data_IF_563533955063
#
_entry.id   IF_563533955063
#
_cell.length_a   1.000
_cell.length_b   1.000
_cell.length_c   1.000
_cell.angle_alpha   90.00
_cell.angle_beta   90.00
_cell.angle_gamma   90.00
#
_symmetry.space_group_name_H-M   'P 1'
#
loop_
_entity.id
_entity.type
_entity.pdbx_description
1 polymer ?
#
# COMPACT_ATOMS: atom_id res chain seq x y z
N UNK A 1 -2.21 -16.38 3.49
CA UNK A 1 -0.95 -16.09 2.43
C UNK A 1 -1.05 -16.26 1.12
N UNK A 2 -1.68 -17.85 0.70
CA UNK A 2 -2.30 -18.47 -1.01
C UNK A 2 -3.17 -17.35 -1.40
N UNK A 3 -4.31 -17.02 -0.59
CA UNK A 3 -5.11 -15.53 -1.40
C UNK A 3 -4.61 -14.59 -1.64
N UNK A 4 -3.35 -13.96 -0.68
CA UNK A 4 -3.29 -13.04 -0.74
C UNK A 4 -1.76 -13.04 -1.85
N UNK A 5 -1.70 -13.98 -1.94
CA UNK A 5 -0.49 -13.96 -3.31
C UNK A 5 -1.30 -13.75 -4.48
N UNK A 6 -1.99 -14.80 -4.17
CA UNK A 6 -3.23 -15.07 -5.77
C UNK A 6 -3.87 -13.61 -6.13
N UNK A 7 -4.36 -12.86 -4.76
CA UNK A 7 -4.81 -11.88 -5.06
C UNK A 7 -4.02 -10.11 -5.81
N UNK A 8 -2.53 -10.11 -5.01
CA UNK A 8 -1.38 -9.55 -5.54
C UNK A 8 -1.12 -10.09 -7.03
N UNK A 9 -1.48 -11.18 -7.46
CA UNK A 9 -0.85 -11.21 -8.83
C UNK A 9 -1.90 -10.86 -9.63
N UNK A 10 -3.06 -10.98 -9.49
CA UNK A 10 -4.25 -10.19 -10.87
C UNK A 10 -4.41 -8.47 -10.02
N UNK A 11 -3.97 -8.30 -9.08
CA UNK A 11 -4.25 -6.68 -9.61
C UNK A 11 -2.91 -6.17 -8.99
N UNK A 12 -1.70 -6.18 -8.62
CA UNK A 12 -0.80 -5.33 -7.88
C UNK A 12 0.36 -5.97 -9.05
N UNK A 13 0.89 -7.17 -9.50
CA UNK A 13 1.61 -7.77 -9.91
C UNK A 13 1.75 -6.97 -11.84
N UNK A 14 1.03 -6.32 -12.17
CA UNK A 14 1.04 -5.73 -13.62
C UNK A 14 1.76 -4.72 -13.08
N UNK A 15 2.15 -3.61 -12.23
CA UNK A 15 2.76 -2.54 -12.08
C UNK A 15 3.91 -3.07 -11.18
N UNK A 16 3.83 -3.45 -10.00
CA UNK A 16 4.87 -3.77 -9.13
C UNK A 16 5.97 -5.09 -9.48
N UNK A 17 5.25 -5.50 -10.48
CA UNK A 17 5.97 -7.16 -10.89
C UNK A 17 5.40 -8.31 -9.74
N UNK A 18 5.85 -9.60 -10.28
CA UNK A 18 5.38 -10.75 -9.38
C UNK A 18 6.66 -11.01 -8.83
N UNK A 19 7.53 -10.31 -8.63
CA UNK A 19 8.56 -10.23 -7.41
C UNK A 19 8.43 -9.14 -6.33
N UNK A 20 7.72 -7.94 -6.95
CA UNK A 20 7.65 -6.99 -5.93
C UNK A 20 8.91 -5.46 -6.12
N UNK A 21 9.60 -5.99 -7.47
CA UNK A 21 10.80 -5.39 -7.74
C UNK A 21 10.34 -3.30 -8.17
N UNK A 22 8.96 -3.53 -8.91
CA UNK A 22 8.42 -2.78 -9.43
C UNK A 22 9.47 -2.52 -10.85
N UNK A 23 9.40 -1.23 -11.28
CA UNK A 23 9.87 -0.82 -12.59
C UNK A 23 10.44 0.54 -12.37
N UNK A 24 12.18 0.45 -12.00
CA UNK A 24 12.70 1.85 -12.00
C UNK A 24 12.30 2.89 -12.82
N UNK A 25 11.89 3.93 -12.22
CA UNK A 25 11.48 4.95 -12.85
C UNK A 25 10.47 5.15 -13.21
N UNK A 26 9.65 4.06 -13.08
CA UNK A 26 8.02 4.00 -13.43
C UNK A 26 7.15 3.68 -11.88
N UNK A 27 7.12 2.34 -11.68
CA UNK A 27 6.95 1.84 -10.74
C UNK A 27 7.37 1.51 -9.60
N UNK A 28 7.42 1.84 -7.99
CA UNK A 28 7.84 1.74 -7.49
C UNK A 28 8.00 0.12 -6.72
N UNK A 29 9.17 -0.21 -6.07
CA UNK A 29 9.62 -1.78 -5.15
C UNK A 29 8.56 -1.57 -3.97
N UNK A 30 7.86 -3.24 -3.94
CA UNK A 30 7.51 -3.04 -2.58
C UNK A 30 8.17 -3.68 -2.20
N UNK A 31 9.30 -5.04 -2.17
CA UNK A 31 10.69 -5.17 -1.98
C UNK A 31 11.36 -3.97 -0.91
N UNK A 32 11.52 -4.45 0.58
CA UNK A 32 12.19 -3.24 1.09
C UNK A 32 11.47 -2.03 1.04
N UNK A 33 10.60 -1.64 0.45
CA UNK A 33 10.30 0.00 1.03
C UNK A 33 9.60 -0.15 2.05
N UNK A 34 10.11 1.84 2.61
CA UNK A 34 9.67 1.88 3.73
C UNK A 34 8.11 2.02 4.09
N UNK A 35 7.60 2.40 3.25
CA UNK A 35 6.22 2.25 2.85
C UNK A 35 5.38 1.41 2.88
N UNK A 36 5.89 0.51 2.82
CA UNK A 36 5.67 -1.60 3.19
C UNK A 36 5.70 -2.05 4.42
N UNK A 37 6.86 -1.46 4.76
CA UNK A 37 7.43 -2.00 5.95
C UNK A 37 7.09 -1.22 7.10
N UNK A 38 6.96 -0.27 6.92
CA UNK A 38 6.25 1.03 8.22
C UNK A 38 5.05 0.61 8.97
N UNK A 39 4.11 1.91 9.13
CA UNK A 39 3.45 1.66 10.04
C UNK A 39 1.98 1.39 8.92
N UNK A 40 1.44 0.36 9.50
CA UNK A 40 0.05 0.03 8.27
C UNK A 40 -1.09 0.86 8.14
N UNK A 41 -0.57 2.05 9.33
CA UNK A 41 -1.57 2.53 8.96
C UNK A 41 -1.45 3.68 8.20
N UNK A 42 -0.28 3.93 7.46
CA UNK A 42 -0.03 4.73 6.27
C UNK A 42 -0.09 3.90 5.18
N UNK A 43 0.15 2.29 4.98
CA UNK A 43 0.53 1.56 3.81
C UNK A 43 -1.59 1.11 3.65
N UNK A 44 -2.50 1.04 4.39
CA UNK A 44 -3.64 0.60 4.22
C UNK A 44 -4.10 1.94 3.53
N UNK A 45 -4.22 3.45 3.85
CA UNK A 45 -4.96 4.04 3.35
C UNK A 45 -4.42 4.65 1.50
N UNK A 46 -2.65 3.98 1.55
CA UNK A 46 -2.17 4.41 -0.01
C UNK A 46 -2.88 3.37 -0.80
N UNK A 47 -3.30 2.40 -0.52
CA UNK A 47 -4.08 1.25 -1.09
C UNK A 47 -5.67 1.47 -1.38
N UNK A 48 -5.66 2.03 -0.37
CA UNK A 48 -7.49 2.11 -0.52
C UNK A 48 -7.80 3.88 -0.98
N UNK A 49 -7.02 4.42 -0.91
CA UNK A 49 -7.41 5.66 -1.73
C UNK A 49 -6.19 6.03 -2.79
N UNK A 50 -5.49 5.31 -3.07
CA UNK A 50 -4.00 5.22 -4.40
C UNK A 50 -3.09 6.78 -3.58
N UNK A 51 -2.31 6.82 -4.62
CA UNK A 51 -1.20 7.66 -4.35
C UNK A 51 -1.00 8.78 -5.97
N UNK A 52 -0.72 10.04 -5.62
CA UNK A 52 -0.31 10.84 -6.75
C UNK A 52 1.00 11.75 -6.41
N UNK A 53 1.42 12.24 -7.58
CA UNK A 53 2.31 13.17 -7.72
C UNK A 53 3.72 12.14 -6.63
N UNK A 54 4.62 12.97 -6.88
CA UNK A 54 6.70 13.07 -6.50
C UNK A 54 6.19 11.82 -5.32
N UNK A 55 6.93 10.91 -5.39
CA UNK A 55 7.21 10.28 -4.28
C UNK A 55 8.63 8.89 -4.41
N UNK A 56 9.28 9.31 -2.87
CA UNK A 56 10.32 8.45 -3.11
C UNK A 56 9.94 6.81 -2.34
N UNK A 57 10.47 6.01 -2.76
CA UNK A 57 10.63 5.14 -2.48
C UNK A 57 11.87 4.21 -2.35
N UNK A 58 12.75 3.63 -1.67
CA UNK A 58 13.73 3.15 -1.04
C UNK A 58 14.99 4.19 -2.17
N UNK A 59 14.63 5.13 -1.31
CA UNK A 59 15.69 6.36 -1.77
C UNK A 59 15.26 6.71 -3.69
N UNK A 60 14.85 6.51 -4.23
CA UNK A 60 14.86 6.57 -6.04
C UNK A 60 13.38 7.13 -5.71
N UNK A 61 13.04 8.44 -6.82
CA UNK A 61 12.16 9.25 -6.84
C UNK A 61 11.04 8.56 -7.81
N UNK A 62 9.85 8.51 -7.74
CA UNK A 62 8.70 8.40 -8.59
C UNK A 62 7.45 9.25 -8.85
N UNK A 63 7.00 9.48 -9.75
CA UNK A 63 5.77 10.50 -10.16
C UNK A 63 4.85 9.70 -10.78
N UNK A 64 4.32 8.83 -10.39
CA UNK A 64 3.32 8.02 -11.42
C UNK A 64 1.88 7.67 -9.95
N UNK A 65 0.82 7.77 -10.40
CA UNK A 65 -0.21 7.48 -10.44
C UNK A 65 -0.46 6.26 -9.66
N UNK A 66 -0.68 5.71 -8.75
CA UNK A 66 -1.72 4.44 -8.09
C UNK A 66 -3.01 5.05 -7.81
N UNK A 67 -3.99 4.07 -8.65
CA UNK A 67 -5.55 4.25 -8.48
C UNK A 67 -6.50 3.79 -7.17
N UNK A 68 -7.07 4.39 -6.50
CA UNK A 68 -7.94 3.65 -5.75
C UNK A 68 -8.23 2.51 -5.88
N UNK A 69 -7.96 1.77 -4.76
CA UNK A 69 -8.43 0.17 -4.93
C UNK A 69 -9.58 -0.32 -4.01
N UNK A 70 -9.52 0.83 -2.82
CA UNK A 70 -10.92 0.59 -1.48
C UNK A 70 -12.28 0.45 -2.36
N UNK A 71 -12.76 1.36 -3.74
CA UNK A 71 -13.95 1.00 -4.02
C UNK A 71 -14.41 -0.98 -4.54
N UNK A 72 -13.08 -1.43 -4.68
CA UNK A 72 -13.51 -2.23 -5.42
C UNK A 72 -12.36 -4.19 -4.71
N UNK A 73 -11.86 -3.53 -3.48
CA UNK A 73 -11.31 -4.41 -2.92
C UNK A 73 -11.93 -4.62 -1.89
N UNK A 74 -12.66 -5.21 -1.32
CA UNK A 74 -12.76 -5.58 0.44
C UNK A 74 -12.19 -5.64 1.29
N UNK A 75 -12.12 -5.34 2.51
CA UNK A 75 -11.50 -5.39 4.25
C UNK A 75 -10.13 -6.76 4.25
N UNK A 76 -10.96 -7.94 4.38
CA UNK A 76 -10.46 -8.97 3.92
C UNK A 76 -9.34 -9.25 2.99
N UNK A 77 -9.69 -9.20 1.76
CA UNK A 77 -8.82 -9.30 0.67
C UNK A 77 -8.26 -8.40 0.38
N UNK A 78 -8.07 -6.94 1.55
CA UNK A 78 -7.25 -6.11 1.43
C UNK A 78 -6.14 -6.58 1.98
N UNK A 79 -6.91 -7.00 3.30
CA UNK A 79 -5.47 -7.73 4.70
C UNK A 79 -4.84 -8.86 4.22
N UNK A 80 -5.36 -9.50 3.45
CA UNK A 80 -4.71 -11.04 2.86
C UNK A 80 -3.54 -10.07 1.45
N UNK A 81 -3.74 -9.29 1.33
CA UNK A 81 -2.93 -8.72 0.29
C UNK A 81 -1.77 -8.12 0.56
N UNK A 82 -1.91 -6.99 1.73
CA UNK A 82 -1.23 -5.93 2.46
C UNK A 82 -0.23 -6.82 3.20
N UNK A 83 -0.60 -8.21 4.00
CA UNK A 83 -0.12 -9.23 4.73
C UNK A 83 1.09 -9.97 3.35
N UNK A 84 0.43 -10.17 2.89
CA UNK A 84 1.56 -10.88 1.20
C UNK A 84 2.41 -10.01 1.28
N UNK A 85 2.47 -9.17 0.74
CA UNK A 85 3.34 -8.04 0.26
C UNK A 85 4.36 -7.43 1.72
N UNK A 86 3.82 -7.37 3.02
CA UNK A 86 4.49 -7.41 4.26
C UNK A 86 5.58 -8.15 5.08
N UNK A 87 5.12 -9.88 3.89
CA UNK A 87 5.90 -11.16 4.70
C UNK A 87 6.75 -11.40 3.28
N UNK A 88 6.53 -10.68 2.12
CA UNK A 88 7.31 -11.49 1.12
C UNK A 88 8.54 -10.42 0.97
N UNK A 89 9.13 -10.99 -0.25
CA UNK A 89 10.47 -10.72 -1.04
C UNK A 89 11.67 -10.46 0.03
N UNK A 90 12.10 -10.56 1.17
CA UNK A 90 12.61 -10.14 2.28
C UNK A 90 11.76 -9.64 3.23
N UNK A 91 10.79 -9.14 2.86
CA UNK A 91 9.95 -8.70 4.11
C UNK A 91 9.56 -9.04 5.48
N UNK A 92 9.96 -8.49 6.60
CA UNK A 92 9.51 -9.00 7.81
C UNK A 92 8.74 -8.17 8.92
N UNK A 93 7.52 -7.72 8.22
CA UNK A 93 7.04 -6.97 9.17
C UNK A 93 5.21 -7.75 9.57
N UNK A 94 4.80 -6.80 10.35
CA UNK A 94 3.77 -7.38 10.98
C UNK A 94 2.79 -7.89 10.08
N UNK A 95 1.48 -8.38 10.09
CA UNK A 95 0.11 -8.65 9.46
C UNK A 95 -0.42 -7.82 9.65
N UNK A 96 -1.40 -7.55 8.15
CA UNK A 96 -2.39 -6.59 8.43
C UNK A 96 -4.10 -7.23 8.45
N UNK A 97 -4.82 -6.99 9.79
CA UNK A 97 -5.34 -7.58 9.82
C UNK A 97 -6.84 -7.20 9.66
N UNK A 98 -8.29 -7.64 8.74
CA UNK A 98 -9.27 -7.43 8.03
C UNK A 98 -10.07 -5.99 8.94
N UNK A 99 -9.62 -5.94 10.54
CA UNK A 99 -10.55 -5.32 11.26
C UNK A 99 -9.60 -3.80 11.31
N UNK A 100 -8.29 -3.77 11.30
CA UNK A 100 -7.66 -2.36 10.62
C UNK A 100 -7.43 -1.72 9.46
N UNK A 101 -8.10 -2.75 8.68
CA UNK A 101 -8.37 -1.99 7.21
C UNK A 101 -10.00 -2.10 7.36
N UNK A 102 -10.91 -2.44 7.94
CA UNK A 102 -12.26 -1.72 8.40
C UNK A 102 -12.08 -0.17 9.00
N UNK A 103 -11.06 -0.48 10.24
CA UNK A 103 -11.22 1.32 11.11
C UNK A 103 -10.52 2.17 10.07
N UNK A 104 -9.76 1.76 9.64
CA UNK A 104 -8.80 2.83 8.42
C UNK A 104 -9.80 3.18 7.03
N UNK A 105 -10.76 2.74 6.32
CA UNK A 105 -11.24 2.92 5.64
C UNK A 105 -12.30 3.74 6.44
N UNK A 106 -13.25 3.42 7.56
CA UNK A 106 -13.79 4.36 8.02
C UNK A 106 -13.34 5.94 8.13
N UNK A 107 -12.16 5.39 9.12
CA UNK A 107 -11.47 7.02 9.11
C UNK A 107 -11.28 7.94 8.35
N UNK A 108 -11.29 6.75 6.93
CA UNK A 108 -11.35 8.25 5.50
C UNK A 108 -12.41 7.92 4.75
N UNK A 109 -13.26 7.54 4.78
CA UNK A 109 -14.55 7.46 4.25
C UNK A 109 -14.61 8.77 3.28
N UNK A 110 -14.55 9.74 3.89
CA UNK A 110 -15.06 10.94 2.60
C UNK A 110 -13.90 11.53 2.14
N UNK A 111 -12.47 10.85 2.39
CA UNK A 111 -12.09 11.31 1.14
C UNK A 111 -11.80 10.89 0.15
N UNK A 112 -11.46 12.03 -0.87
CA UNK A 112 -12.01 11.92 -2.33
C UNK A 112 -10.80 12.13 -3.39
N UNK A 113 -9.88 12.06 -2.92
CA UNK A 113 -8.36 12.42 -3.19
C UNK A 113 -7.64 11.33 -3.13
N UNK A 114 -6.69 11.17 -4.19
CA UNK A 114 -5.37 9.86 -3.93
C UNK A 114 -4.34 10.94 -3.16
N UNK A 115 -3.43 10.35 -2.14
CA UNK A 115 -2.56 10.78 -0.94
C UNK A 115 -1.34 11.28 -2.26
N UNK A 116 -1.18 12.63 -1.33
CA UNK A 116 0.84 12.69 -1.63
C UNK A 116 1.57 12.12 -0.65
N UNK A 117 3.01 12.63 -0.81
CA UNK A 117 4.09 11.94 -0.40
C UNK A 117 3.64 12.63 1.07
N UNK A 118 4.00 13.91 0.78
CA UNK A 118 3.65 14.97 2.10
C UNK A 118 2.43 15.07 2.92
N UNK A 119 1.25 14.79 2.63
CA UNK A 119 0.34 14.05 3.16
C UNK A 119 0.73 12.54 3.85
N UNK A 120 1.26 11.66 3.76
CA UNK A 120 1.50 10.37 4.13
C UNK A 120 2.57 10.81 4.77
N UNK A 121 2.97 11.57 5.23
CA UNK A 121 4.45 11.86 6.06
C UNK A 121 3.61 12.42 7.03
N UNK A 122 2.78 13.41 6.80
CA UNK A 122 1.89 14.06 8.08
C UNK A 122 0.96 12.72 8.68
N UNK A 123 0.39 11.98 7.98
CA UNK A 123 -0.25 10.75 8.27
C UNK A 123 0.92 10.19 9.34
N UNK A 124 2.00 9.57 9.08
CA UNK A 124 3.11 9.07 9.76
C UNK A 124 3.29 9.63 10.96
N UNK A 125 3.50 11.12 10.77
CA UNK A 125 3.82 11.79 11.90
C UNK A 125 2.90 12.08 13.28
N UNK A 126 1.24 11.97 12.88
CA UNK A 126 0.29 12.00 13.38
C UNK A 126 -0.93 10.95 12.93
N UNK A 127 -0.56 9.67 13.31
CA UNK A 127 -1.89 8.69 13.01
C UNK A 127 -2.81 8.63 13.76
N UNK A 128 -4.08 8.40 13.30
CA UNK A 128 -5.48 8.28 13.79
C UNK A 128 -5.24 7.57 15.17
N UNK A 129 -6.07 8.00 16.61
CA UNK A 129 -6.58 7.76 16.99
C UNK A 129 -7.13 6.35 16.91
#
# INVERSE_FOLDING_TARGET
MKEGKSAYGSICASCHQAGGGGQPGTYPPLAGSEWVTGDSHVLIPIVLHGVHGPMTVAGAQYNNNMQAWGPTIKDKKMAAILTYIRQSWGNNASPVTPEEVGKIREAFKDRKTQWTEAELLQLKANPPK
#
